data_IF_338061892939
#
_entry.id   IF_338061892939
#
_cell.length_a   1.000
_cell.length_b   1.000
_cell.length_c   1.000
_cell.angle_alpha   90.00
_cell.angle_beta   90.00
_cell.angle_gamma   90.00
#
_symmetry.space_group_name_H-M   'P 1'
#
loop_
_entity.id
_entity.type
_entity.pdbx_description
1 polymer ?
#
# COMPACT_ATOMS: atom_id res chain seq x y z
N UNK A 1 11.68 -5.33 21.92
CA UNK A 1 11.13 -5.58 20.71
C UNK A 1 9.47 -5.53 19.93
N UNK A 2 9.04 -4.41 20.75
CA UNK A 2 7.70 -3.60 20.79
C UNK A 2 8.12 -2.84 19.84
N UNK A 3 9.26 -1.77 20.39
CA UNK A 3 10.49 -0.65 19.23
C UNK A 3 10.15 -1.42 18.05
N UNK A 4 10.50 -2.46 18.08
CA UNK A 4 10.45 -3.12 16.08
C UNK A 4 9.89 -3.35 15.63
N UNK A 5 8.64 -3.52 16.15
CA UNK A 5 7.10 -3.68 15.42
C UNK A 5 6.85 -2.46 15.38
N UNK A 6 6.52 -1.51 15.95
CA UNK A 6 6.47 -0.39 16.13
C UNK A 6 7.11 0.62 14.65
N UNK A 7 8.55 0.56 14.61
CA UNK A 7 8.94 1.06 13.35
C UNK A 7 9.23 0.45 12.20
N UNK A 8 8.57 -0.95 12.25
CA UNK A 8 8.22 -2.00 11.17
C UNK A 8 6.92 -0.87 10.35
N UNK A 9 5.76 -1.24 11.50
CA UNK A 9 4.52 -0.72 11.41
C UNK A 9 4.26 0.57 10.69
N UNK A 10 5.36 1.48 11.63
CA UNK A 10 5.39 2.97 10.74
C UNK A 10 5.68 3.04 9.50
N UNK A 11 7.10 1.99 9.08
CA UNK A 11 7.49 2.03 8.00
C UNK A 11 6.72 1.43 6.72
N UNK A 12 6.04 0.56 6.71
CA UNK A 12 5.08 -0.34 5.98
C UNK A 12 3.70 0.49 5.75
N UNK A 13 3.40 1.42 6.80
CA UNK A 13 2.25 2.52 6.89
C UNK A 13 2.56 3.59 5.12
N UNK A 14 3.58 3.56 4.73
CA UNK A 14 4.02 4.65 3.93
C UNK A 14 4.53 3.94 2.45
N UNK A 15 4.80 2.47 2.33
CA UNK A 15 5.20 2.10 1.46
C UNK A 15 4.45 2.13 0.00
N UNK A 16 5.25 2.71 -0.86
CA UNK A 16 4.81 2.54 -2.19
C UNK A 16 3.94 4.25 -2.08
N UNK A 17 4.86 5.04 -1.33
CA UNK A 17 3.77 6.76 -1.47
C UNK A 17 5.54 7.56 -1.92
N UNK A 18 5.44 7.45 -2.92
CA UNK A 18 6.81 8.51 -3.65
C UNK A 18 7.89 7.48 -3.19
N UNK A 19 8.46 6.36 -3.50
CA UNK A 19 8.98 5.38 -3.05
C UNK A 19 10.09 4.36 -4.24
N UNK A 20 10.66 3.58 -4.09
CA UNK A 20 10.86 2.38 -4.50
C UNK A 20 9.42 1.26 -5.25
N UNK A 21 8.59 1.58 -4.00
CA UNK A 21 7.44 0.63 -4.68
C UNK A 21 6.45 1.41 -5.46
N UNK A 22 6.58 2.62 -5.64
CA UNK A 22 5.41 3.58 -6.24
C UNK A 22 5.33 2.93 -7.85
N UNK A 23 6.42 2.03 -8.62
CA UNK A 23 6.26 1.69 -9.59
C UNK A 23 5.44 0.01 -9.29
N UNK A 24 5.71 -0.66 -8.48
CA UNK A 24 5.34 -1.83 -8.40
C UNK A 24 3.94 -1.22 -7.71
N UNK A 25 3.09 -0.76 -6.94
CA UNK A 25 1.69 -0.01 -6.37
C UNK A 25 1.17 0.34 -7.98
N UNK A 26 1.53 1.44 -8.66
CA UNK A 26 1.14 1.85 -10.01
C UNK A 26 0.45 0.59 -11.64
N UNK A 27 1.86 -0.31 -11.37
CA UNK A 27 1.40 -1.61 -11.88
C UNK A 27 0.56 -2.53 -11.66
N UNK A 28 0.26 -2.89 -10.03
CA UNK A 28 -1.07 -3.80 -9.52
C UNK A 28 -1.72 -2.74 -9.64
N UNK A 29 -2.25 -1.33 -9.60
CA UNK A 29 -3.54 -0.90 -9.77
C UNK A 29 -3.89 -0.62 -11.33
N UNK A 30 -2.99 -0.90 -12.57
CA UNK A 30 -3.29 -1.26 -13.64
C UNK A 30 -4.04 -2.55 -13.84
N UNK A 31 -3.51 -3.41 -12.93
CA UNK A 31 -3.65 -5.30 -12.93
C UNK A 31 -4.72 -4.98 -12.91
N UNK A 32 -5.72 -4.67 -11.75
CA UNK A 32 -6.83 -4.61 -10.77
C UNK A 32 -7.67 -3.53 -11.48
N UNK A 33 -7.17 -3.21 -12.54
CA UNK A 33 -8.16 -2.20 -13.38
C UNK A 33 -8.75 -0.62 -12.43
N UNK A 34 -7.87 -0.78 -11.30
CA UNK A 34 -8.46 0.54 -10.43
C UNK A 34 -7.25 2.02 -10.38
N UNK A 35 -6.13 1.96 -11.68
CA UNK A 35 -5.89 3.10 -11.73
C UNK A 35 -6.19 4.39 -11.62
N UNK A 36 -7.77 4.66 -11.97
CA UNK A 36 -8.45 5.62 -11.62
C UNK A 36 -8.49 6.15 -10.27
N UNK A 37 -8.51 5.17 -9.26
CA UNK A 37 -8.81 5.05 -7.86
C UNK A 37 -7.22 5.74 -7.36
N UNK A 38 -7.93 7.15 -7.03
CA UNK A 38 -6.34 8.29 -6.01
C UNK A 38 -6.53 8.03 -4.74
N UNK A 39 -7.36 7.25 -3.43
CA UNK A 39 -7.45 6.74 -2.10
C UNK A 39 -6.51 5.99 -2.18
N UNK A 40 -6.16 5.11 -3.15
CA UNK A 40 -5.24 3.88 -3.22
C UNK A 40 -3.58 4.76 -3.29
N UNK A 41 -3.10 4.64 -2.07
CA UNK A 41 -1.83 5.47 -2.37
C UNK A 41 -0.45 4.72 -1.63
N UNK A 42 -0.70 3.88 -1.32
CA UNK A 42 -0.04 2.62 -0.09
C UNK A 42 -0.08 1.41 -0.81
N UNK A 43 1.07 0.11 -0.55
CA UNK A 43 1.17 -0.79 -0.65
C UNK A 43 -0.01 -1.73 0.58
N UNK A 44 -0.23 -1.10 1.25
CA UNK A 44 -0.96 -2.03 2.61
C UNK A 44 -2.61 -1.30 1.86
N UNK A 45 -2.88 -0.44 1.43
CA UNK A 45 -4.10 0.11 0.85
C UNK A 45 -4.90 -0.86 -0.22
N UNK A 46 -3.41 -1.11 -1.06
CA UNK A 46 -3.76 -2.38 -2.28
C UNK A 46 -4.59 -3.59 -1.56
N UNK A 47 -3.83 -3.96 -0.40
CA UNK A 47 -3.55 -5.04 0.15
C UNK A 47 -5.35 -5.12 0.84
N UNK A 48 -5.36 -4.30 1.91
CA UNK A 48 -7.15 -4.08 2.47
C UNK A 48 -7.65 -4.00 1.24
N UNK A 49 -8.02 -3.45 -0.20
CA UNK A 49 -9.07 -4.06 -1.04
C UNK A 49 -8.67 -5.17 -1.97
N UNK A 50 -7.54 -5.66 -1.81
CA UNK A 50 -7.52 -7.18 -2.42
C UNK A 50 -8.57 -8.02 -1.70
N UNK A 51 -7.79 -7.88 -0.11
CA UNK A 51 -8.62 -8.88 0.73
C UNK A 51 -10.13 -8.42 1.14
N UNK A 52 -10.66 -7.49 0.71
CA UNK A 52 -11.62 -6.90 0.85
C UNK A 52 -11.81 -6.49 2.40
N UNK A 53 -11.26 -6.30 3.03
CA UNK A 53 -10.67 -5.62 4.65
C UNK A 53 -11.19 -4.26 4.47
N UNK A 54 -12.70 -3.78 4.91
CA UNK A 54 -13.26 -2.30 5.01
C UNK A 54 -12.26 -2.26 6.62
N UNK A 55 -11.94 -1.17 6.34
CA UNK A 55 -11.57 -0.12 7.70
C UNK A 55 -12.87 1.02 8.35
#
# INVERSE_FOLDING_TARGET
>A
NEGDVMVWNGFISKLGWNDFATSFLEQTKQQHGIAHRTDIVTVPDLIDLDEQRTR
#
